data_IF_224791006817
#
_entry.id   IF_224791006817
#
_cell.length_a   1.000
_cell.length_b   1.000
_cell.length_c   1.000
_cell.angle_alpha   90.00
_cell.angle_beta   90.00
_cell.angle_gamma   90.00
#
_symmetry.space_group_name_H-M   'P 1'
#
loop_
_entity.id
_entity.type
_entity.pdbx_description
1 polymer ?
#
# COMPACT_ATOMS: atom_id res chain seq x y z
N UNK A 1 -1.14 -5.02 22.57
CA UNK A 1 -1.36 -5.16 21.24
C UNK A 1 -1.97 -3.89 20.92
N UNK A 2 -1.08 -2.86 20.08
CA UNK A 2 -0.93 -1.71 19.56
C UNK A 2 -2.09 -1.74 18.43
N UNK A 3 -3.11 -1.73 18.85
CA UNK A 3 -4.21 -1.22 17.76
C UNK A 3 -3.26 0.03 16.82
N UNK A 4 -2.76 -0.39 15.70
CA UNK A 4 -2.21 0.37 15.08
C UNK A 4 -3.66 0.65 14.14
N UNK A 5 -4.19 2.01 14.07
CA UNK A 5 -5.69 3.14 13.94
C UNK A 5 -5.28 2.94 12.01
N UNK A 6 -4.94 2.57 11.40
CA UNK A 6 -4.12 2.49 10.19
C UNK A 6 -5.41 2.91 9.06
N UNK A 7 -5.57 3.98 9.12
CA UNK A 7 -6.35 4.95 8.28
C UNK A 7 -6.56 4.41 7.12
N UNK A 8 -7.94 4.19 6.94
CA UNK A 8 -8.49 3.36 5.75
C UNK A 8 -8.60 3.95 4.18
N UNK A 9 -8.30 3.13 3.45
CA UNK A 9 -8.08 3.61 1.92
C UNK A 9 -9.48 4.13 1.73
N UNK A 10 -9.98 5.73 0.99
CA UNK A 10 -10.49 6.09 0.16
C UNK A 10 -11.53 5.66 -0.62
N UNK A 11 -10.61 4.57 -1.69
CA UNK A 11 -11.29 3.63 -2.28
C UNK A 11 -11.40 2.29 -1.79
N UNK A 12 -12.84 1.75 -1.93
CA UNK A 12 -13.35 0.71 -1.33
C UNK A 12 -12.14 -0.50 -1.89
N UNK A 13 -12.40 -0.48 -3.42
CA UNK A 13 -11.45 -1.41 -4.26
C UNK A 13 -9.63 -1.39 -3.61
N UNK A 14 -8.94 -0.44 -3.34
CA UNK A 14 -7.89 -0.40 -2.46
C UNK A 14 -8.12 -0.98 -1.16
N UNK A 15 -8.81 -0.59 -0.39
CA UNK A 15 -9.05 -1.01 1.07
C UNK A 15 -9.35 -2.53 0.88
N UNK A 16 -10.28 -2.90 0.30
CA UNK A 16 -10.40 -4.70 0.07
C UNK A 16 -9.03 -5.26 -0.62
N UNK A 17 -8.14 -4.76 -0.86
CA UNK A 17 -6.80 -5.24 -1.68
C UNK A 17 -5.68 -5.09 0.00
N UNK A 18 -5.95 -4.02 -0.01
CA UNK A 18 -4.62 -4.08 1.71
C UNK A 18 -5.00 -4.83 2.80
N UNK A 19 -6.39 -4.90 2.67
CA UNK A 19 -6.83 -5.48 4.27
C UNK A 19 -7.00 -6.96 3.65
N UNK A 20 -5.82 -7.48 2.52
CA UNK A 20 -5.22 -9.21 1.95
C UNK A 20 -3.83 -9.20 2.35
N UNK A 21 -3.39 -7.98 2.30
CA UNK A 21 -1.90 -8.09 2.45
C UNK A 21 -1.55 -8.71 4.33
N UNK A 22 -1.25 -10.01 4.06
CA UNK A 22 -0.91 -10.35 5.32
C UNK A 22 -0.07 -10.09 6.20
N UNK A 23 1.28 -9.57 5.51
CA UNK A 23 2.14 -9.10 5.97
C UNK A 23 2.17 -7.96 6.35
N UNK A 24 2.62 -7.59 7.65
CA UNK A 24 2.43 -5.96 8.23
C UNK A 24 3.51 -5.07 7.81
N UNK A 25 4.93 -5.84 7.02
CA UNK A 25 5.56 -4.76 5.98
C UNK A 25 4.95 -4.50 5.00
N UNK A 26 4.11 -5.20 4.48
CA UNK A 26 3.17 -4.96 2.93
C UNK A 26 2.67 -3.85 3.19
N UNK A 27 2.40 -3.54 4.37
CA UNK A 27 1.10 -2.71 4.87
C UNK A 27 1.73 -1.21 5.41
N UNK A 28 2.66 -1.20 6.29
CA UNK A 28 3.53 -0.85 6.42
C UNK A 28 4.16 0.29 5.10
N UNK A 29 4.55 -0.56 4.43
CA UNK A 29 5.04 0.16 2.66
C UNK A 29 3.93 0.63 2.15
N UNK A 30 2.93 0.55 2.12
CA UNK A 30 1.26 0.56 1.38
C UNK A 30 1.51 2.51 1.54
N UNK A 31 1.66 2.57 3.67
CA UNK A 31 1.06 3.49 3.98
C UNK A 31 2.34 4.76 3.63
N UNK A 32 3.35 4.21 3.67
CA UNK A 32 4.36 4.92 3.64
C UNK A 32 4.74 5.57 2.29
N UNK A 33 4.09 4.63 1.07
CA UNK A 33 3.97 4.86 -0.40
C UNK A 33 3.24 6.15 -0.81
N UNK A 34 2.02 5.65 -0.14
CA UNK A 34 0.53 6.56 -0.43
C UNK A 34 0.62 7.88 0.23
N UNK A 35 1.75 8.20 1.55
CA UNK A 35 2.23 9.29 2.25
C UNK A 35 2.89 10.11 0.99
N UNK A 36 4.07 9.20 0.75
CA UNK A 36 5.07 10.05 0.10
C UNK A 36 4.51 10.52 -1.59
N UNK A 37 3.76 9.85 -2.11
CA UNK A 37 2.71 10.38 -3.29
C UNK A 37 1.92 11.26 -3.13
N UNK A 38 1.16 11.02 -2.03
CA UNK A 38 0.21 12.65 -1.57
C UNK A 38 0.91 13.72 -1.56
N UNK A 39 1.69 13.55 -0.41
CA UNK A 39 2.32 14.54 0.25
C UNK A 39 3.77 15.51 -0.74
N UNK A 40 4.70 14.85 -1.18
CA UNK A 40 5.80 15.01 -1.91
C UNK A 40 5.10 14.88 -3.61
N UNK A 41 4.55 13.99 -3.76
CA UNK A 41 4.06 14.17 -5.62
C UNK A 41 2.84 14.59 -5.40
N UNK A 42 2.33 15.31 -4.71
CA UNK A 42 1.21 16.25 -4.76
C UNK A 42 -0.10 15.39 -5.37
N UNK A 43 -0.06 14.37 -5.18
CA UNK A 43 -1.49 13.50 -5.66
C UNK A 43 -2.29 13.91 -4.76
N UNK A 44 -3.68 13.34 -5.57
CA UNK A 44 -4.83 13.47 -4.59
C UNK A 44 -4.81 12.18 -3.94
N UNK A 45 -5.47 11.87 -2.57
CA UNK A 45 -5.20 10.62 -1.92
C UNK A 45 -5.26 9.62 -1.92
N UNK A 46 -6.83 9.60 -3.07
CA UNK A 46 -7.37 7.87 -4.07
C UNK A 46 -6.35 7.60 -4.64
N UNK A 47 -5.35 8.76 -5.54
CA UNK A 47 -4.83 8.28 -6.60
C UNK A 47 -3.23 7.97 -5.72
N UNK A 48 -2.98 8.59 -4.70
CA UNK A 48 -1.65 7.93 -4.43
C UNK A 48 -1.73 6.98 -3.93
N UNK A 49 -3.36 6.41 -3.37
CA UNK A 49 -3.41 5.06 -2.52
C UNK A 49 -3.29 4.03 -3.85
N UNK A 50 -4.01 4.58 -4.69
CA UNK A 50 -3.95 3.34 -5.90
C UNK A 50 -2.50 3.01 -6.59
N UNK A 51 -1.81 3.83 -6.69
CA UNK A 51 -0.18 3.80 -6.67
C UNK A 51 0.64 3.13 -5.96
N UNK A 52 0.34 3.31 -4.63
CA UNK A 52 0.82 2.69 -3.72
C UNK A 52 0.64 1.35 -3.92
N UNK A 53 -0.36 0.88 -3.62
CA UNK A 53 -1.15 -0.30 -3.93
C UNK A 53 -0.52 -1.17 -4.76
N UNK A 54 -0.22 -0.09 -6.26
CA UNK A 54 0.20 -1.24 -7.28
C UNK A 54 1.90 -1.32 -6.99
N UNK A 55 2.39 -0.49 -6.48
CA UNK A 55 4.02 -0.85 -6.00
C UNK A 55 4.37 -1.45 -5.40
N UNK A 56 3.60 -1.75 -4.39
CA UNK A 56 3.41 -3.03 -3.17
C UNK A 56 3.34 -4.18 -3.78
N UNK A 57 1.93 -4.53 -4.71
CA UNK A 57 1.65 -6.06 -5.41
C UNK A 57 3.16 -5.95 -6.21
N UNK A 58 3.54 -5.32 -6.49
CA UNK A 58 4.53 -5.38 -7.51
C UNK A 58 6.02 -5.94 -6.95
N UNK A 59 6.10 -5.30 -5.54
CA UNK A 59 7.20 -5.79 -5.09
C UNK A 59 7.51 -7.30 -4.53
N UNK A 60 5.86 -7.19 -4.18
CA UNK A 60 5.65 -9.10 -3.63
C UNK A 60 5.76 -9.90 -5.16
N UNK A 61 5.22 -9.41 -6.12
CA UNK A 61 5.83 -10.40 -7.11
C UNK A 61 6.99 -10.38 -7.46
N UNK A 62 8.07 -9.83 -7.20
CA UNK A 62 9.10 -10.06 -7.16
C UNK A 62 10.06 -10.57 -5.99
N UNK A 63 9.14 -10.56 -5.17
CA UNK A 63 9.47 -11.53 -4.04
C UNK A 63 9.47 -12.93 -4.20
N UNK A 64 8.35 -13.29 -4.75
CA UNK A 64 7.85 -14.72 -4.67
C UNK A 64 8.59 -14.99 -6.34
N UNK A 65 9.25 -14.25 -7.12
CA UNK A 65 10.16 -14.87 -7.95
C UNK A 65 11.56 -15.58 -7.62
N UNK A 66 11.66 -16.92 -8.13
CA UNK A 66 13.09 -17.49 -7.92
C UNK A 66 14.21 -16.45 -8.65
N UNK A 67 15.22 -16.86 -8.21
CA UNK A 67 16.48 -16.17 -8.49
C UNK A 67 16.78 -16.93 -10.11
N UNK A 68 16.72 -16.07 -11.08
CA UNK A 68 17.09 -17.32 -12.00
C UNK A 68 18.50 -17.51 -12.29
#
# INVERSE_FOLDING_TARGET
MTSRNYAQPLDPDVARQVSQLDDEAEREAFEERAAVFEYDGGLPRREAERLALAAVLADRAKANQPPR
#
